data_IF_319409787048
#
_entry.id   IF_319409787048
#
_cell.length_a   1.000
_cell.length_b   1.000
_cell.length_c   1.000
_cell.angle_alpha   90.00
_cell.angle_beta   90.00
_cell.angle_gamma   90.00
#
_symmetry.space_group_name_H-M   'P 1'
#
loop_
_entity.id
_entity.type
_entity.pdbx_description
1 polymer ?
#
# COMPACT_ATOMS: atom_id res chain seq x y z
N UNK A 1 13.38 14.55 5.52
CA UNK A 1 13.81 13.39 4.93
C UNK A 1 12.14 12.67 3.67
N UNK A 2 12.61 12.48 2.55
CA UNK A 2 11.12 11.98 1.76
C UNK A 2 11.06 11.05 2.08
N UNK A 3 9.65 10.55 2.55
CA UNK A 3 9.26 9.27 2.64
C UNK A 3 8.15 9.02 1.23
N UNK A 4 7.94 7.67 1.45
CA UNK A 4 6.99 6.81 0.30
C UNK A 4 6.28 5.60 0.63
N UNK A 5 5.10 5.70 -0.04
CA UNK A 5 4.05 4.49 0.13
C UNK A 5 3.51 4.33 -0.82
N UNK A 6 3.05 3.07 -1.33
CA UNK A 6 2.15 3.01 -2.35
C UNK A 6 0.62 2.41 -1.60
N UNK A 7 -0.77 2.78 -1.88
CA UNK A 7 -1.78 2.78 -1.79
C UNK A 7 -2.38 1.28 -2.79
N UNK A 8 -2.79 0.52 -2.28
CA UNK A 8 -3.56 -0.60 -3.07
C UNK A 8 -4.69 -0.63 -2.78
N UNK A 9 -5.27 -0.37 -3.91
CA UNK A 9 -6.88 -0.75 -4.16
C UNK A 9 -7.14 -2.45 -3.98
N UNK A 10 -8.11 -2.93 -3.02
CA UNK A 10 -7.93 -4.17 -3.14
C UNK A 10 -9.40 -4.32 -4.03
N UNK A 11 -9.60 -3.91 -4.98
CA UNK A 11 -10.70 -4.81 -5.77
C UNK A 11 -9.86 -4.48 -7.34
N UNK A 12 -10.09 -5.86 -7.94
CA UNK A 12 -9.99 -5.99 -9.47
C UNK A 12 -11.01 -5.06 -10.65
N UNK A 13 -10.14 -4.99 -11.76
CA UNK A 13 -10.71 -4.36 -12.49
C UNK A 13 -10.57 -5.01 -13.57
N UNK A 14 -10.95 -4.58 -15.00
CA UNK A 14 -10.73 -5.18 -15.83
C UNK A 14 -9.37 -5.03 -16.75
N UNK A 15 -8.20 -3.17 -16.24
CA UNK A 15 -7.24 -3.38 -15.97
C UNK A 15 -6.61 -4.02 -15.05
N UNK A 16 -6.47 -4.37 -13.93
CA UNK A 16 -5.87 -4.96 -12.83
C UNK A 16 -6.49 -4.03 -11.75
N UNK A 17 -5.53 -4.52 -10.55
CA UNK A 17 -5.91 -3.46 -9.35
C UNK A 17 -5.16 -2.70 -9.73
N UNK A 18 -5.78 -1.31 -8.70
CA UNK A 18 -5.18 -0.14 -9.00
C UNK A 18 -4.31 0.13 -7.81
N UNK A 19 -2.91 0.92 -8.34
CA UNK A 19 -1.99 0.57 -6.72
C UNK A 19 -1.56 2.92 -7.53
N UNK A 20 -1.53 3.24 -5.79
CA UNK A 20 -0.57 4.85 -6.01
C UNK A 20 -0.33 4.93 -5.18
N UNK A 21 0.81 5.47 -6.11
CA UNK A 21 2.15 6.28 -4.66
C UNK A 21 2.09 7.38 -4.85
N UNK A 22 2.55 7.75 -3.30
CA UNK A 22 2.53 8.77 -2.93
C UNK A 22 3.64 9.35 -1.95
N UNK A 23 4.13 10.61 -1.86
CA UNK A 23 5.07 10.79 -0.86
C UNK A 23 5.20 11.88 -0.08
N UNK A 24 5.54 12.22 1.11
CA UNK A 24 5.37 12.73 1.96
C UNK A 24 6.87 13.05 2.53
N UNK A 25 6.76 14.37 3.40
CA UNK A 25 7.82 14.36 4.18
C UNK A 25 7.64 14.11 6.00
N UNK A 26 8.83 13.66 6.32
CA UNK A 26 8.82 13.12 7.60
C UNK A 26 8.83 14.24 8.45
N UNK A 27 8.16 14.05 9.96
CA UNK A 27 8.12 15.11 10.45
C UNK A 27 8.17 14.45 12.03
N UNK A 28 8.56 14.76 12.96
CA UNK A 28 9.03 14.47 14.29
C UNK A 28 7.70 15.32 15.30
N UNK A 29 7.33 14.34 15.79
CA UNK A 29 6.16 14.66 17.47
C UNK A 29 6.36 13.88 17.99
N UNK A 30 6.90 14.84 19.10
CA UNK A 30 7.21 14.12 20.38
C UNK A 30 7.85 12.76 20.56
N UNK A 31 9.02 12.72 19.49
CA UNK A 31 9.76 11.62 19.76
C UNK A 31 9.15 10.81 18.26
N UNK A 32 8.31 10.96 17.86
CA UNK A 32 7.38 9.86 17.10
C UNK A 32 7.17 10.43 15.59
N UNK A 33 8.01 10.00 14.23
CA UNK A 33 7.47 9.94 13.17
C UNK A 33 6.78 10.03 12.40
N UNK A 34 5.82 11.12 11.78
CA UNK A 34 4.92 10.88 10.93
C UNK A 34 5.35 11.36 9.68
N UNK A 35 4.17 11.03 8.59
CA UNK A 35 4.62 11.26 7.47
C UNK A 35 3.43 12.46 7.31
N UNK A 36 3.59 13.72 6.92
CA UNK A 36 3.07 14.91 6.34
C UNK A 36 2.28 14.65 5.13
N UNK A 37 1.36 14.47 4.69
CA UNK A 37 0.64 14.35 3.41
C UNK A 37 0.52 15.61 3.19
N UNK A 38 -0.05 16.58 3.38
CA UNK A 38 -0.45 17.59 2.70
C UNK A 38 0.71 18.74 2.93
N UNK A 39 1.67 18.88 3.52
CA UNK A 39 3.25 19.46 4.05
C UNK A 39 2.66 20.77 4.99
N UNK A 40 1.63 20.93 5.28
CA UNK A 40 1.17 22.13 6.34
C UNK A 40 0.61 21.54 7.76
N UNK A 41 1.18 19.87 8.14
CA UNK A 41 0.49 19.46 9.12
C UNK A 41 -0.53 18.93 9.76
N UNK A 42 -1.83 19.44 8.27
CA UNK A 42 -2.70 19.19 8.75
C UNK A 42 -3.70 17.47 8.89
N UNK A 43 -2.47 16.32 8.03
CA UNK A 43 -2.92 15.39 7.87
C UNK A 43 -1.68 14.75 8.01
N UNK A 44 -1.39 13.69 9.19
CA UNK A 44 -0.33 13.11 9.46
C UNK A 44 -0.64 11.72 9.62
N UNK A 45 0.34 10.88 9.33
CA UNK A 45 0.05 9.22 9.28
C UNK A 45 1.13 9.04 9.92
N UNK A 46 1.39 7.63 11.40
CA UNK A 46 2.10 7.23 11.16
C UNK A 46 2.94 6.48 10.50
N UNK A 47 4.49 6.82 10.23
CA UNK A 47 5.17 6.17 9.42
C UNK A 47 5.43 4.37 9.71
N UNK A 48 4.95 4.12 10.52
CA UNK A 48 5.09 2.52 10.65
C UNK A 48 4.05 1.90 10.14
N UNK A 49 3.17 2.68 9.61
CA UNK A 49 1.95 2.37 8.40
C UNK A 49 1.98 2.18 7.42
N UNK A 50 3.37 1.56 6.68
CA UNK A 50 3.92 1.22 5.08
C UNK A 50 4.66 2.44 4.34
N UNK A 51 4.94 3.24 5.31
CA UNK A 51 5.82 4.57 4.56
C UNK A 51 7.10 3.84 4.17
N UNK A 52 8.12 4.21 3.60
CA UNK A 52 9.37 3.74 3.24
C UNK A 52 10.40 4.58 3.11
N UNK A 53 11.78 4.80 3.13
CA UNK A 53 12.79 5.81 2.74
C UNK A 53 12.81 5.74 1.59
N UNK A 54 12.84 4.47 0.40
CA UNK A 54 12.49 5.02 -0.85
C UNK A 54 11.57 4.33 -1.85
N UNK A 55 11.31 5.06 -2.86
CA UNK A 55 10.18 4.02 -3.63
C UNK A 55 10.28 3.06 -3.97
N UNK A 56 11.21 2.33 -4.57
CA UNK A 56 11.43 1.22 -4.84
C UNK A 56 10.74 0.26 -3.63
N UNK A 57 11.12 0.46 -1.91
CA UNK A 57 10.86 -0.44 -1.22
C UNK A 57 8.97 -0.16 -1.17
N UNK A 58 8.35 0.90 -1.74
CA UNK A 58 7.26 1.20 -1.13
C UNK A 58 6.56 0.23 -2.57
N UNK A 59 7.16 0.20 -3.81
CA UNK A 59 6.48 -0.36 -4.95
C UNK A 59 6.54 -2.30 -4.60
N UNK A 60 8.15 -2.52 -3.88
CA UNK A 60 7.66 -3.71 -3.65
C UNK A 60 7.13 -4.09 -2.31
N UNK A 61 6.50 -3.71 -1.03
CA UNK A 61 5.47 -3.35 -0.67
C UNK A 61 4.21 -4.18 -1.43
N UNK A 62 3.85 -2.79 -2.23
CA UNK A 62 2.59 -2.92 -3.03
C UNK A 62 2.97 -3.78 -3.88
N UNK A 63 4.12 -4.84 -4.34
CA UNK A 63 4.36 -6.14 -5.46
C UNK A 63 3.49 -7.12 -4.48
N UNK A 64 4.11 -7.39 -3.21
CA UNK A 64 3.90 -8.54 -2.31
C UNK A 64 2.32 -8.56 -2.43
N UNK A 65 1.50 -7.61 -1.60
CA UNK A 65 0.29 -7.51 -1.74
C UNK A 65 -0.66 -8.00 -2.73
N UNK A 66 -0.41 -7.21 -4.10
CA UNK A 66 -0.97 -7.56 -5.09
C UNK A 66 -0.64 -9.02 -5.82
N UNK A 67 0.60 -10.23 -5.36
CA UNK A 67 0.75 -11.19 -5.64
C UNK A 67 -0.05 -11.90 -4.65
N UNK A 68 -0.25 -11.16 -3.11
CA UNK A 68 -1.12 -12.15 -2.32
C UNK A 68 -2.98 -12.06 -2.46
N UNK A 69 -3.18 -11.15 -3.46
CA UNK A 69 -3.87 -10.84 -3.91
C UNK A 69 -4.58 -11.96 -4.76
N UNK A 70 -3.56 -12.03 -5.81
CA UNK A 70 -3.95 -13.13 -6.86
C UNK A 70 -3.87 -14.22 -6.79
N UNK A 71 -2.88 -14.89 -5.32
CA UNK A 71 -2.70 -16.32 -4.92
C UNK A 71 -4.86 -16.80 -4.45
N UNK A 72 -5.14 -15.57 -3.54
CA UNK A 72 -6.77 -15.54 -3.27
C UNK A 72 -7.75 -15.43 -4.27
N UNK A 73 -7.36 -14.80 -5.82
CA UNK A 73 -8.06 -15.18 -6.14
C UNK A 73 -8.32 -16.72 -7.48
N UNK A 74 -6.88 -16.97 -7.36
CA UNK A 74 -6.64 -18.33 -7.63
C UNK A 74 -7.61 -19.17 -7.03
N UNK A 75 -7.44 -19.22 -6.10
CA UNK A 75 -7.91 -20.64 -4.68
C UNK A 75 -9.65 -20.38 -4.64
N UNK A 76 -9.96 -18.93 -5.07
CA UNK A 76 -11.60 -19.02 -5.53
C UNK A 76 -12.05 -19.57 -6.80
N UNK A 77 -11.05 -19.43 -7.93
CA UNK A 77 -11.61 -19.86 -9.02
C UNK A 77 -11.55 -21.22 -9.25
N UNK A 78 -10.84 -22.11 -8.17
CA UNK A 78 -10.45 -23.29 -7.98
C UNK A 78 -11.61 -23.97 -7.07
N UNK A 79 -12.35 -23.10 -6.05
CA UNK A 79 -13.16 -23.56 -5.10
C UNK A 79 -14.60 -23.85 -6.04
N UNK A 80 -14.55 -22.33 -6.95
CA UNK A 80 -15.48 -22.32 -7.72
C UNK A 80 -15.75 -23.58 -9.07
N UNK A 81 -14.61 -23.72 -9.01
CA UNK A 81 -14.89 -24.79 -10.28
C UNK A 81 -14.66 -26.68 -9.78
N UNK A 82 -14.15 -26.57 -8.49
CA UNK A 82 -15.05 -27.78 -7.95
C UNK A 82 -16.08 -27.74 -7.15
N UNK A 83 -17.34 -26.93 -7.52
CA UNK A 83 -18.41 -26.69 -6.68
C UNK A 83 -18.65 -26.62 -5.12
N UNK A 84 -17.10 -25.95 -4.38
CA UNK A 84 -17.36 -25.43 -3.70
C UNK A 84 -17.31 -23.66 -3.55
N UNK A 85 -17.41 -22.93 -2.50
CA UNK A 85 -17.68 -21.56 -2.38
C UNK A 85 -16.69 -21.16 -1.51
#
# INVERSE_FOLDING_TARGET
MKLHRAYVYDHVRAEGVHVSLTSAEAVDVEGRLYADIGGDRSYLTPVSEGWHETEAAAREEAAVKVAAMAERLTAQAERIRNGGR
#
